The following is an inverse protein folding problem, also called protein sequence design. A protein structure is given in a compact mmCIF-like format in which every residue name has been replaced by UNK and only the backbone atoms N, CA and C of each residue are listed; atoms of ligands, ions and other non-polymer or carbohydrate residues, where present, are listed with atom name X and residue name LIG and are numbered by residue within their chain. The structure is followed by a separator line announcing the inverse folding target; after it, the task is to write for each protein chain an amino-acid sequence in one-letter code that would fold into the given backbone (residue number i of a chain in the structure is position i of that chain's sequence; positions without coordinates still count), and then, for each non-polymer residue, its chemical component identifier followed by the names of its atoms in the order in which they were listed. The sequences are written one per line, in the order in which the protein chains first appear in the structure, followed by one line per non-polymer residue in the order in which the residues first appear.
data_IF_522947696025
#
_entry.id   IF_522947696025
#
_cell.length_a   1.000
_cell.length_b   1.000
_cell.length_c   1.000
_cell.angle_alpha   90.00
_cell.angle_beta   90.00
_cell.angle_gamma   90.00
#
_symmetry.space_group_name_H-M   'P 1'
#
loop_
_entity.id
_entity.type
_entity.pdbx_description
1 polymer ?
#
# COMPACT_ATOMS: atom_id res chain seq x y z
N UNK A 1 28.46 13.99 0.43
CA UNK A 1 27.14 14.67 -0.11
C UNK A 1 26.44 13.85 -1.25
N UNK A 2 25.23 12.88 -1.54
CA UNK A 2 24.65 12.41 -1.94
C UNK A 2 25.00 10.52 -1.87
N UNK A 3 24.48 10.32 -0.06
CA UNK A 3 24.65 8.73 0.56
C UNK A 3 24.01 8.09 -0.50
N UNK A 4 23.31 7.78 -1.16
CA UNK A 4 22.32 6.89 -1.67
C UNK A 4 22.59 6.81 -3.15
N UNK A 5 23.00 7.80 -3.52
CA UNK A 5 23.39 7.89 -5.13
C UNK A 5 25.23 7.63 -5.29
N UNK A 6 25.62 7.66 -4.19
CA UNK A 6 27.00 6.99 -4.23
C UNK A 6 26.80 5.27 -3.50
N UNK A 7 26.23 5.03 -2.72
CA UNK A 7 26.29 3.71 -2.64
C UNK A 7 25.34 2.65 -3.80
N UNK A 8 24.58 3.53 -4.75
CA UNK A 8 23.92 2.88 -5.65
C UNK A 8 25.43 2.78 -6.93
N UNK A 9 25.90 3.50 -7.27
CA UNK A 9 27.02 3.42 -7.97
C UNK A 9 28.08 2.75 -7.30
N UNK A 10 28.79 2.15 -6.35
CA UNK A 10 28.97 1.26 -5.34
C UNK A 10 28.65 -0.17 -5.72
N UNK A 11 27.54 -0.39 -5.59
CA UNK A 11 26.59 -1.38 -5.89
C UNK A 11 26.79 -1.68 -7.48
N UNK A 12 26.41 -0.95 -8.53
CA UNK A 12 26.15 -0.93 -9.91
C UNK A 12 25.05 -0.85 -9.71
N UNK A 13 24.53 -2.30 -11.28
CA UNK A 13 23.33 -2.03 -11.55
C UNK A 13 22.20 -3.06 -10.98
N UNK A 14 21.02 -2.65 -10.80
CA UNK A 14 19.78 -3.31 -10.23
C UNK A 14 19.36 -3.60 -11.39
N UNK A 15 18.62 -5.23 -11.11
CA UNK A 15 17.87 -5.45 -12.32
C UNK A 15 16.71 -5.75 -11.74
N UNK A 16 15.53 -5.14 -12.48
CA UNK A 16 14.10 -5.20 -11.82
C UNK A 16 12.84 -5.26 -12.47
N UNK A 17 12.34 -6.46 -11.81
CA UNK A 17 11.04 -7.10 -12.47
C UNK A 17 9.86 -6.46 -12.00
N UNK A 18 9.13 -5.96 -12.70
CA UNK A 18 7.64 -4.92 -12.60
C UNK A 18 6.37 -5.69 -13.14
N UNK A 19 5.59 -5.76 -12.18
CA UNK A 19 4.58 -6.54 -12.74
C UNK A 19 3.34 -5.83 -12.84
N UNK A 20 2.97 -5.55 -14.29
CA UNK A 20 1.66 -4.91 -14.06
C UNK A 20 1.31 -3.38 -14.78
N UNK A 21 1.22 -3.55 -16.44
CA UNK A 21 1.06 -2.31 -16.74
C UNK A 21 0.15 -1.30 -17.11
N UNK A 22 -0.71 -1.15 -15.59
CA UNK A 22 -1.51 0.01 -15.59
C UNK A 22 -0.12 1.44 -15.14
N UNK A 23 -1.19 2.29 -14.64
CA UNK A 23 -0.42 3.65 -14.53
C UNK A 23 0.27 3.68 -13.72
N UNK A 24 0.96 3.13 -12.76
CA UNK A 24 2.02 3.21 -12.16
C UNK A 24 3.04 1.95 -12.45
N UNK A 25 2.79 1.08 -13.23
CA UNK A 25 3.99 0.23 -13.26
C UNK A 25 4.91 0.87 -14.40
N UNK A 26 3.84 1.42 -15.36
CA UNK A 26 3.94 2.22 -16.81
C UNK A 26 5.32 3.01 -16.58
N UNK A 27 5.01 4.08 -15.60
CA UNK A 27 5.62 4.95 -15.29
C UNK A 27 6.79 4.95 -14.18
N UNK A 28 6.91 3.79 -13.43
CA UNK A 28 7.68 2.90 -12.81
C UNK A 28 8.88 2.95 -14.25
N UNK A 29 8.38 1.81 -15.20
CA UNK A 29 9.30 0.96 -15.82
C UNK A 29 10.11 2.42 -16.73
N UNK A 30 8.97 3.38 -17.20
CA UNK A 30 9.23 4.67 -18.37
C UNK A 30 10.85 5.49 -17.09
N UNK A 31 10.18 5.23 -16.07
CA UNK A 31 11.54 5.90 -14.92
C UNK A 31 12.82 5.02 -15.21
N UNK A 32 12.52 3.82 -14.53
CA UNK A 32 13.78 3.13 -14.37
C UNK A 32 14.69 3.20 -15.58
N UNK A 33 14.06 2.81 -16.67
CA UNK A 33 14.99 2.58 -18.08
C UNK A 33 15.28 3.75 -18.68
N UNK A 34 15.17 5.04 -17.83
CA UNK A 34 16.12 5.95 -18.37
C UNK A 34 17.15 6.19 -17.33
N UNK A 35 17.00 5.98 -15.76
CA UNK A 35 17.74 5.86 -15.04
C UNK A 35 19.24 4.76 -15.54
N UNK A 36 20.49 5.07 -15.32
CA UNK A 36 22.05 4.43 -15.57
C UNK A 36 21.92 3.19 -15.05
N UNK A 37 21.38 3.00 -13.82
CA UNK A 37 22.17 2.15 -12.92
C UNK A 37 20.71 0.62 -12.77
N UNK A 38 19.48 1.20 -13.86
CA UNK A 38 18.53 0.12 -13.50
C UNK A 38 18.56 -0.65 -15.10
N UNK A 39 19.39 -1.93 -14.57
CA UNK A 39 19.22 -2.89 -16.27
C UNK A 39 20.27 -4.18 -15.97
N UNK A 40 19.46 -5.16 -16.21
CA UNK A 40 18.52 -5.07 -17.27
C UNK A 40 16.97 -5.06 -16.34
N UNK A 41 15.96 -4.69 -17.02
CA UNK A 41 14.36 -4.78 -16.25
C UNK A 41 13.60 -5.50 -17.32
N UNK A 42 12.75 -6.47 -16.75
CA UNK A 42 12.08 -7.20 -17.26
C UNK A 42 10.20 -6.43 -16.72
N UNK A 43 9.58 -6.26 -17.60
CA UNK A 43 8.01 -5.83 -17.36
C UNK A 43 7.24 -6.79 -17.64
N UNK A 44 6.75 -7.01 -16.88
CA UNK A 44 5.57 -8.07 -17.17
C UNK A 44 4.05 -7.70 -17.26
N UNK A 45 3.13 -8.10 -17.84
CA UNK A 45 2.06 -8.08 -17.93
C UNK A 45 0.84 -9.32 -18.52
N UNK A 46 -0.32 -9.78 -17.81
CA UNK A 46 -1.11 -10.51 -18.78
C UNK A 46 -1.48 -10.02 -19.94
N UNK A 47 -1.74 -8.60 -19.83
CA UNK A 47 -2.19 -7.90 -20.87
C UNK A 47 -1.46 -7.46 -21.83
N UNK A 48 -0.81 -8.55 -23.38
CA UNK A 48 0.28 -7.76 -23.91
C UNK A 48 -0.01 -6.54 -24.83
N UNK A 49 -1.02 -6.18 -24.96
CA UNK A 49 -1.80 -5.39 -25.70
C UNK A 49 -1.53 -3.61 -24.74
N UNK A 50 -1.34 -3.81 -23.54
CA UNK A 50 -1.13 -2.43 -22.46
C UNK A 50 0.21 -2.71 -22.35
N UNK A 51 0.78 -3.75 -22.18
CA UNK A 51 2.55 -3.90 -21.81
C UNK A 51 3.39 -3.14 -23.34
N UNK A 52 2.64 -4.19 -24.27
CA UNK A 52 3.32 -3.20 -25.61
C UNK A 52 3.05 -2.26 -26.04
N UNK A 53 1.49 -1.04 -25.53
CA UNK A 53 1.86 0.16 -25.36
C UNK A 53 2.65 0.91 -24.76
N UNK A 54 3.04 0.36 -23.43
CA UNK A 54 3.55 1.13 -22.40
C UNK A 54 5.14 1.28 -22.49
N UNK A 55 5.48 0.10 -23.01
CA UNK A 55 7.28 0.02 -23.24
C UNK A 55 6.99 0.77 -24.65
N UNK A 56 6.17 1.26 -25.82
CA UNK A 56 5.99 1.43 -26.75
C UNK A 56 6.60 3.31 -26.05
N UNK A 57 6.07 3.78 -25.17
CA UNK A 57 5.69 5.16 -24.52
C UNK A 57 6.57 5.19 -23.94
N UNK A 58 7.58 4.03 -23.17
CA UNK A 58 8.76 4.61 -22.96
C UNK A 58 9.99 5.06 -23.91
N UNK A 59 9.69 4.93 -24.70
CA UNK A 59 10.62 5.14 -25.54
C UNK A 59 12.29 4.69 -25.85
N UNK A 60 12.15 3.39 -25.39
CA UNK A 60 13.52 2.50 -25.11
C UNK A 60 13.48 2.04 -26.82
N UNK A 61 15.50 2.33 -26.98
CA UNK A 61 15.67 1.89 -27.77
C UNK A 61 14.74 0.13 -28.60
N UNK A 62 14.89 -0.32 -29.74
CA UNK A 62 14.15 -1.46 -29.86
C UNK A 62 15.12 -2.08 -29.99
N UNK A 63 16.80 -2.33 -30.26
CA UNK A 63 17.64 -2.95 -30.26
C UNK A 63 17.85 -3.60 -29.15
N UNK A 64 17.39 -2.66 -27.69
CA UNK A 64 17.79 -3.05 -26.37
C UNK A 64 16.71 -4.19 -26.05
N UNK A 65 15.11 -4.24 -26.34
CA UNK A 65 13.68 -4.65 -26.14
C UNK A 65 14.12 -6.21 -27.07
N UNK A 66 13.99 -7.33 -25.90
CA UNK A 66 13.45 -8.46 -26.50
C UNK A 66 11.82 -8.46 -25.81
N UNK A 67 11.17 -9.63 -26.38
CA UNK A 67 9.91 -10.24 -25.84
C UNK A 67 10.32 -11.70 -25.97
N UNK A 68 9.80 -12.54 -24.49
CA UNK A 68 9.91 -13.85 -24.31
C UNK A 68 8.82 -14.18 -23.12
N UNK A 69 8.26 -15.16 -23.42
CA UNK A 69 7.72 -15.70 -22.39
C UNK A 69 7.96 -16.64 -21.87
N UNK A 70 9.46 -17.44 -22.14
CA UNK A 70 10.47 -18.77 -22.21
C UNK A 70 11.39 -17.91 -21.33
N UNK A 71 11.79 -18.66 -20.15
CA UNK A 71 12.52 -18.64 -18.88
C UNK A 71 13.56 -18.57 -18.92
N UNK A 72 14.37 -20.11 -20.08
CA UNK A 72 15.92 -20.14 -20.22
C UNK A 72 15.77 -19.38 -21.46
N UNK A 73 15.03 -18.66 -22.08
CA UNK A 73 15.47 -17.37 -22.95
C UNK A 73 15.31 -16.13 -22.77
N UNK A 74 14.79 -16.36 -21.76
CA UNK A 74 14.96 -14.78 -20.62
C UNK A 74 16.28 -14.72 -19.59
N UNK A 75 16.88 -16.08 -19.55
CA UNK A 75 17.84 -16.04 -18.81
C UNK A 75 19.33 -15.64 -19.58
N UNK A 76 19.01 -15.95 -21.20
CA UNK A 76 19.66 -16.06 -21.87
C UNK A 76 20.06 -13.86 -22.27
N UNK A 77 19.01 -13.59 -22.88
CA UNK A 77 18.37 -12.31 -22.84
C UNK A 77 18.72 -11.24 -21.74
N UNK A 78 18.87 -11.52 -20.42
CA UNK A 78 19.26 -10.78 -19.43
C UNK A 78 20.67 -10.61 -19.54
N UNK A 79 21.29 -11.48 -19.34
CA UNK A 79 22.57 -11.87 -19.59
C UNK A 79 23.63 -10.83 -21.40
N UNK A 80 22.44 -10.82 -21.69
CA UNK A 80 22.79 -10.37 -22.95
C UNK A 80 22.44 -8.64 -22.53
N UNK A 81 21.93 -8.30 -21.71
CA UNK A 81 21.38 -7.15 -20.56
C UNK A 81 19.95 -6.80 -21.72
N UNK A 82 19.99 -7.17 -22.29
CA UNK A 82 18.10 -6.66 -22.76
C UNK A 82 17.14 -6.80 -21.68
N UNK A 83 16.28 -5.39 -21.88
CA UNK A 83 14.70 -5.65 -21.33
C UNK A 83 13.87 -6.46 -21.86
N UNK A 84 13.39 -6.68 -21.25
CA UNK A 84 12.22 -7.86 -21.45
C UNK A 84 10.88 -7.83 -21.15
N UNK A 85 10.01 -7.48 -22.61
CA UNK A 85 8.90 -7.61 -22.02
C UNK A 85 8.26 -9.30 -22.29
N UNK A 86 7.20 -9.21 -21.04
CA UNK A 86 6.89 -10.72 -21.27
C UNK A 86 5.20 -10.71 -20.52
N UNK A 87 4.69 -11.91 -21.12
CA UNK A 87 2.93 -12.05 -20.68
C UNK A 87 3.26 -13.21 -18.88
N UNK A 88 4.50 -13.84 -19.26
CA UNK A 88 4.52 -14.29 -17.91
C UNK A 88 5.53 -14.05 -16.62
N UNK A 89 4.65 -13.45 -15.76
CA UNK A 89 5.14 -12.50 -14.36
C UNK A 89 6.29 -13.66 -13.82
N UNK A 90 6.15 -14.83 -13.70
CA UNK A 90 7.13 -15.58 -13.24
C UNK A 90 8.72 -15.16 -13.65
N UNK A 91 8.90 -14.84 -15.11
CA UNK A 91 10.20 -13.79 -14.83
C UNK A 91 10.85 -13.17 -14.20
N UNK A 92 9.33 -11.93 -14.11
CA UNK A 92 10.07 -11.08 -13.46
C UNK A 92 9.76 -11.24 -11.74
N UNK A 93 9.44 -12.54 -11.49
CA UNK A 93 9.36 -12.82 -9.70
C UNK A 93 10.84 -13.67 -9.73
N UNK A 94 11.13 -13.85 -10.76
CA UNK A 94 12.38 -14.72 -10.56
C UNK A 94 13.87 -14.72 -10.84
N UNK A 95 14.18 -13.92 -11.83
CA UNK A 95 15.20 -13.66 -12.38
C UNK A 95 15.90 -12.26 -12.24
N UNK A 96 15.21 -11.15 -11.10
CA UNK A 96 15.88 -9.88 -11.21
C UNK A 96 16.37 -9.72 -9.48
N UNK A 97 17.17 -8.80 -9.28
CA UNK A 97 17.29 -8.05 -8.06
C UNK A 97 16.14 -7.76 -7.27
N UNK A 98 15.07 -7.13 -7.61
CA UNK A 98 14.08 -6.61 -6.97
C UNK A 98 12.89 -7.06 -8.01
N UNK A 99 11.76 -7.53 -7.37
CA UNK A 99 10.28 -7.50 -7.69
C UNK A 99 9.55 -6.01 -7.33
N UNK A 100 9.24 -5.74 -8.38
CA UNK A 100 7.96 -4.44 -7.81
C UNK A 100 6.64 -5.02 -8.42
N UNK A 101 5.67 -5.39 -7.28
CA UNK A 101 4.22 -5.73 -7.60
C UNK A 101 3.41 -3.84 -8.01
N UNK A 102 2.98 -3.94 -8.91
CA UNK A 102 1.86 -3.02 -9.24
C UNK A 102 0.67 -3.51 -10.03
N UNK A 103 0.43 -4.71 -9.78
CA UNK A 103 -1.03 -4.96 -10.34
C UNK A 103 -2.23 -4.53 -9.43
N UNK A 104 -2.26 -4.13 -8.21
CA UNK A 104 -3.05 -3.81 -7.53
C UNK A 104 -4.42 -5.26 -7.24
N UNK A 105 -4.05 -6.18 -7.32
CA UNK A 105 -4.74 -7.45 -7.39
C UNK A 105 -3.97 -8.55 -6.14
N UNK A 106 -4.73 -8.79 -4.88
CA UNK A 106 -4.66 -9.03 -3.81
C UNK A 106 -4.00 -10.30 -3.82
N UNK A 107 -5.17 -11.49 -4.98
CA UNK A 107 -3.98 -13.21 -5.04
C UNK A 107 -3.43 -12.74 -5.73
N UNK A 108 -3.12 -12.12 -6.76
CA UNK A 108 -1.48 -12.18 -8.07
C UNK A 108 -0.70 -11.42 -6.92
N UNK A 109 -0.59 -10.27 -6.14
CA UNK A 109 0.61 -9.84 -5.64
C UNK A 109 1.02 -11.17 -4.38
N UNK A 110 -0.04 -11.72 -3.75
CA UNK A 110 0.72 -13.09 -2.62
C UNK A 110 1.34 -14.26 -3.40
N UNK A 111 1.09 -14.49 -4.82
CA UNK A 111 1.13 -15.50 -5.67
C UNK A 111 3.21 -14.66 -5.61
N UNK A 112 2.83 -13.44 -6.63
CA UNK A 112 4.13 -13.10 -6.97
C UNK A 112 5.40 -13.01 -5.66
N UNK A 113 4.86 -12.40 -4.21
CA UNK A 113 5.50 -12.36 -3.33
C UNK A 113 5.83 -13.78 -2.94
N UNK A 114 5.41 -14.40 -2.67
CA UNK A 114 6.01 -16.09 -2.30
C UNK A 114 6.81 -16.64 -3.53
N UNK A 115 6.67 -16.40 -4.61
CA UNK A 115 7.34 -16.80 -5.93
C UNK A 115 9.05 -15.75 -5.79
N UNK A 116 9.14 -14.83 -5.18
CA UNK A 116 10.14 -13.70 -5.16
C UNK A 116 10.93 -14.63 -3.96
N UNK A 117 10.33 -14.45 -3.10
CA UNK A 117 10.88 -14.98 -1.61
C UNK A 117 11.32 -16.11 -1.97
N UNK A 118 10.76 -17.50 -2.41
CA UNK A 118 11.18 -18.48 -2.73
C UNK A 118 12.82 -18.47 -3.79
N UNK A 119 12.60 -17.88 -5.00
CA UNK A 119 13.75 -17.15 -5.37
C UNK A 119 14.87 -16.22 -5.21
N UNK A 120 14.70 -15.54 -3.69
CA UNK A 120 15.53 -14.49 -3.10
C UNK A 120 15.57 -13.67 -3.83
N UNK A 121 14.58 -12.97 -4.11
CA UNK A 121 14.34 -11.51 -5.19
C UNK A 121 13.46 -10.69 -3.66
N UNK A 122 14.25 -9.33 -4.04
CA UNK A 122 13.64 -8.37 -3.29
C UNK A 122 12.39 -8.16 -3.44
N UNK A 123 11.57 -7.38 -2.61
CA UNK A 123 10.31 -7.26 -3.00
C UNK A 123 9.95 -5.40 -2.77
N UNK A 124 9.46 -4.51 -3.76
CA UNK A 124 8.97 -3.97 -2.99
C UNK A 124 7.32 -3.46 -3.43
N UNK A 125 6.48 -3.46 -2.83
CA UNK A 125 5.58 -3.60 -2.98
C UNK A 125 4.91 -2.05 -3.81
N UNK A 126 3.94 -2.08 -4.61
CA UNK A 126 2.86 -1.34 -4.99
C UNK A 126 1.25 -1.48 -4.30
N UNK A 127 1.23 -2.61 -4.16
CA UNK A 127 0.11 -3.01 -3.95
C UNK A 127 -0.35 -3.54 -2.49
N UNK A 128 -0.60 -2.23 -1.72
CA UNK A 128 -1.15 -1.99 -0.66
C UNK A 128 -2.29 -2.84 0.12
N UNK A 129 -3.03 -3.66 -0.75
CA UNK A 129 -4.14 -4.20 -0.10
C UNK A 129 -3.42 -5.79 0.09
N UNK A 130 -2.47 -6.50 -0.47
CA UNK A 130 -2.25 -7.56 -0.71
C UNK A 130 -1.29 -7.21 0.95
N UNK A 131 -0.71 -5.92 0.83
CA UNK A 131 0.56 -5.91 1.96
C UNK A 131 -0.19 -5.67 3.49
N UNK A 132 -1.22 -5.29 3.48
CA UNK A 132 -2.48 -4.57 4.56
C UNK A 132 -3.04 -6.13 5.08
N UNK A 133 -3.11 -7.01 3.96
CA UNK A 133 -4.00 -8.66 4.09
C UNK A 133 -3.41 -9.65 4.45
N UNK A 134 -2.08 -9.86 3.89
CA UNK A 134 -0.96 -11.28 4.32
C UNK A 134 0.29 -10.40 4.01
N UNK A 135 0.69 -9.19 4.24
CA UNK A 135 2.36 -8.52 4.33
C UNK A 135 2.86 -8.90 5.48
N UNK A 136 2.01 -9.37 6.79
CA UNK A 136 2.29 -9.49 7.97
C UNK A 136 3.39 -11.02 7.96
N UNK A 137 3.16 -12.06 7.19
CA UNK A 137 3.44 -13.53 7.63
C UNK A 137 4.00 -12.95 6.07
N UNK A 138 4.05 -12.48 4.51
CA UNK A 138 5.22 -12.43 3.79
C UNK A 138 5.82 -11.93 4.24
N UNK A 139 6.56 -10.76 5.14
CA UNK A 139 7.39 -10.84 5.91
C UNK A 139 8.27 -11.70 6.55
N UNK A 140 7.81 -12.25 7.41
CA UNK A 140 8.07 -13.51 8.28
C UNK A 140 8.86 -14.25 7.09
N UNK A 141 8.04 -14.82 6.43
CA UNK A 141 8.55 -15.46 5.25
C UNK A 141 10.04 -15.22 4.27
N UNK A 142 9.76 -13.45 4.30
CA UNK A 142 11.21 -12.74 3.55
C UNK A 142 12.32 -12.73 4.30
N UNK A 143 11.94 -12.88 6.01
CA UNK A 143 13.29 -12.29 6.85
C UNK A 143 13.81 -13.97 7.01
N UNK A 144 12.94 -14.93 7.19
CA UNK A 144 13.42 -16.85 6.90
C UNK A 144 14.20 -16.63 5.73
N UNK A 145 14.19 -16.24 4.92
CA UNK A 145 14.62 -16.78 3.56
C UNK A 145 15.99 -15.45 3.24
N UNK A 146 16.33 -14.26 4.15
CA UNK A 146 17.13 -13.31 4.19
C UNK A 146 16.72 -12.20 2.93
N UNK A 147 15.37 -12.21 2.23
CA UNK A 147 15.37 -11.63 1.69
C UNK A 147 14.39 -10.05 2.12
N UNK A 148 14.56 -9.35 1.16
CA UNK A 148 13.78 -7.46 2.02
C UNK A 148 12.50 -7.97 1.11
N UNK A 149 11.37 -7.77 2.22
CA UNK A 149 10.02 -7.41 2.02
C UNK A 149 9.62 -6.19 1.90
N UNK A 150 9.37 -5.12 1.40
CA UNK A 150 8.88 -3.56 1.78
C UNK A 150 8.19 -3.28 1.35
N UNK A 151 6.66 -2.19 1.46
CA UNK A 151 5.98 -1.15 0.39
C UNK A 151 6.85 -0.41 -0.05
N UNK A 152 6.31 0.90 -0.60
CA UNK A 152 7.22 1.80 -1.11
C UNK A 152 7.08 3.14 -0.58
N UNK A 153 8.12 4.15 -0.94
CA UNK A 153 8.05 5.24 -0.81
C UNK A 153 7.13 6.00 -1.88
N UNK A 154 6.64 7.33 -1.63
CA UNK A 154 5.73 7.94 -2.39
C UNK A 154 3.65 7.53 -2.42
N UNK A 155 3.61 6.27 -1.91
CA UNK A 155 2.48 6.04 -1.76
C UNK A 155 2.32 6.78 -0.36
N UNK A 156 1.06 6.90 0.46
CA UNK A 156 0.97 7.45 1.75
C UNK A 156 1.30 6.79 2.90
N UNK A 157 1.50 5.64 2.60
CA UNK A 157 1.97 4.30 4.28
C UNK A 157 3.62 4.98 4.27
N UNK A 158 4.00 4.81 2.92
CA UNK A 158 5.52 5.33 3.24
C UNK A 158 6.08 6.81 3.32
N UNK A 159 5.27 7.41 3.05
CA UNK A 159 5.20 9.14 3.43
C UNK A 159 5.32 9.42 4.65
N UNK A 160 3.98 8.00 5.39
CA UNK A 160 3.53 8.64 7.04
C UNK A 160 4.71 7.99 7.76
N UNK A 161 5.58 7.43 6.99
CA UNK A 161 6.71 6.59 7.90
C UNK A 161 8.14 7.37 7.53
N UNK A 162 8.24 8.33 6.86
CA UNK A 162 9.16 9.23 6.23
C UNK A 162 9.00 10.52 7.50
N UNK A 163 8.04 10.89 7.86
CA UNK A 163 7.59 11.92 9.07
C UNK A 163 7.61 11.14 9.83
N UNK A 164 7.32 10.18 10.10
CA UNK A 164 7.18 9.44 11.25
C UNK A 164 8.75 9.08 12.00
N UNK A 165 9.42 8.73 11.47
CA UNK A 165 10.80 8.12 11.69
C UNK A 165 12.04 9.86 11.42
N UNK A 166 11.40 10.72 10.67
CA UNK A 166 11.98 12.51 11.34
C UNK A 166 11.63 12.85 12.99
N UNK A 167 10.48 12.85 12.74
CA UNK A 167 9.53 12.86 13.99
C UNK A 167 10.38 12.40 15.16
N UNK A 168 10.54 10.73 15.21
CA UNK A 168 11.17 9.96 16.22
C UNK A 168 12.49 10.11 16.61
N UNK A 169 13.28 10.64 15.53
CA UNK A 169 14.62 10.91 15.29
C UNK A 169 15.26 12.22 15.91
N UNK A 170 14.01 13.16 15.75
CA UNK A 170 14.17 14.47 16.53
C UNK A 170 13.82 14.42 17.79
N UNK A 171 13.23 12.73 18.48
CA UNK A 171 13.32 12.83 19.98
C UNK A 171 11.39 13.28 20.40
N UNK A 172 10.83 13.59 19.01
CA UNK A 172 9.02 14.16 19.87
C UNK A 172 8.61 12.72 20.00
N UNK A 173 7.49 12.85 21.08
CA UNK A 173 6.51 12.07 20.72
C UNK A 173 5.56 12.36 19.89
N UNK A 174 5.16 10.94 19.01
CA UNK A 174 4.31 11.23 17.96
C UNK A 174 3.18 10.40 18.57
N UNK A 175 1.72 11.57 18.35
CA UNK A 175 0.59 11.18 18.68
C UNK A 175 -0.48 10.90 17.73
N UNK A 176 -0.33 11.40 16.93
CA UNK A 176 -1.42 11.10 15.49
C UNK A 176 -0.76 10.91 14.10
N UNK A 177 -1.25 10.11 13.42
CA UNK A 177 -0.27 9.81 12.34
C UNK A 177 -1.75 10.22 10.83
N UNK A 178 -1.32 10.50 9.87
CA UNK A 178 -2.29 10.91 8.76
C UNK A 178 -1.95 10.83 7.40
N UNK A 179 -3.31 11.04 6.83
CA UNK A 179 -3.40 11.56 5.26
C UNK A 179 -4.78 12.51 4.93
N UNK A 180 -4.10 13.15 3.61
CA UNK A 180 -5.23 13.93 3.22
C UNK A 180 -6.36 13.13 2.35
N UNK A 181 -7.12 13.10 2.23
CA UNK A 181 -8.58 12.88 0.93
C UNK A 181 -8.56 14.09 0.07
N UNK A 182 -8.60 13.80 -1.28
CA UNK A 182 -9.29 14.33 -2.31
C UNK A 182 -10.56 14.12 -2.63
N UNK A 183 -11.36 12.78 -2.18
CA UNK A 183 -12.58 12.99 -2.59
C UNK A 183 -13.70 13.22 -1.50
N UNK A 184 -14.84 13.26 -1.89
CA UNK A 184 -15.86 13.04 -0.65
C UNK A 184 -15.64 11.76 -0.27
N UNK A 185 -16.23 11.48 0.61
CA UNK A 185 -16.61 10.10 1.13
C UNK A 185 -17.90 9.48 0.97
N UNK A 186 -17.84 8.64 0.16
CA UNK A 186 -19.52 7.57 0.37
C UNK A 186 -19.12 6.43 0.41
N UNK A 187 -19.45 5.89 1.13
CA UNK A 187 -19.01 4.16 1.57
C UNK A 187 -19.98 3.24 0.65
N UNK A 188 -21.19 4.09 0.11
CA UNK A 188 -22.15 3.50 -0.65
C UNK A 188 -21.87 3.38 -2.05
N UNK A 189 -20.74 4.14 -2.84
CA UNK A 189 -20.71 4.82 -4.27
C UNK A 189 -20.20 3.31 -4.83
N UNK A 190 -20.93 3.27 -6.26
CA UNK A 190 -20.67 2.31 -6.56
C UNK A 190 -19.70 2.64 -8.43
N UNK A 191 -19.61 1.46 -9.23
CA UNK A 191 -18.30 1.98 -10.55
C UNK A 191 -19.47 2.30 -11.63
N UNK A 192 -20.77 2.01 -11.14
CA UNK A 192 -21.78 2.88 -12.28
C UNK A 192 -21.84 3.83 -11.71
N UNK A 193 -22.41 3.78 -10.72
CA UNK A 193 -22.69 5.58 -10.06
C UNK A 193 -21.27 7.01 -10.36
N UNK A 194 -19.97 6.40 -10.52
CA UNK A 194 -19.20 6.82 -10.53
C UNK A 194 -18.07 6.88 -12.34
N UNK A 195 -18.77 6.49 -13.23
CA UNK A 195 -18.30 5.51 -14.20
C UNK A 195 -17.82 6.57 -15.35
N UNK A 196 -18.86 7.95 -15.25
CA UNK A 196 -18.65 9.38 -16.39
C UNK A 196 -17.26 10.10 -15.55
N UNK A 197 -17.28 9.71 -13.91
CA UNK A 197 -16.08 10.61 -13.70
C UNK A 197 -14.77 9.69 -13.83
N UNK A 198 -14.90 8.53 -13.66
CA UNK A 198 -14.02 7.96 -13.58
C UNK A 198 -13.43 8.08 -15.12
N UNK A 199 -13.95 8.57 -16.30
CA UNK A 199 -14.04 7.86 -17.56
C UNK A 199 -12.82 9.70 -17.94
N UNK A 200 -14.02 10.52 -17.42
CA UNK A 200 -13.12 12.03 -17.40
C UNK A 200 -11.52 12.10 -16.44
N UNK A 201 -11.39 11.37 -15.74
CA UNK A 201 -9.97 11.06 -14.98
C UNK A 201 -9.23 10.29 -15.88
N UNK A 202 -9.92 9.44 -16.94
CA UNK A 202 -8.89 8.08 -17.59
C UNK A 202 -8.28 7.35 -16.62
N UNK A 203 -9.50 7.10 -15.50
CA UNK A 203 -9.00 5.76 -14.18
C UNK A 203 -9.92 4.54 -14.69
N UNK A 204 -9.92 3.38 -13.90
CA UNK A 204 -10.48 2.30 -13.79
C UNK A 204 -11.68 2.81 -12.98
N UNK A 205 -13.34 2.73 -13.31
CA UNK A 205 -14.29 2.61 -12.43
C UNK A 205 -14.20 2.08 -10.88
N UNK A 206 -13.39 1.35 -10.93
CA UNK A 206 -13.45 0.37 -9.66
C UNK A 206 -12.72 1.21 -9.06
N UNK A 207 -11.03 1.29 -9.71
CA UNK A 207 -10.17 2.38 -8.73
C UNK A 207 -11.16 3.49 -8.19
N UNK A 208 -11.66 4.67 -8.70
CA UNK A 208 -12.07 5.04 -8.74
C UNK A 208 -13.35 5.11 -7.33
N UNK A 209 -14.52 4.26 -7.95
CA UNK A 209 -14.95 3.79 -6.66
C UNK A 209 -13.95 3.38 -5.22
N UNK A 210 -13.28 2.58 -5.12
CA UNK A 210 -12.21 2.34 -4.05
C UNK A 210 -12.21 3.84 -3.02
N UNK A 211 -11.54 4.90 -4.02
CA UNK A 211 -11.17 5.89 -3.37
C UNK A 211 -12.14 6.59 -3.13
N UNK A 212 -13.66 6.92 -3.53
CA UNK A 212 -14.32 7.30 -3.26
C UNK A 212 -15.52 6.87 -2.10
N UNK A 213 -15.38 5.65 -1.78
CA UNK A 213 -16.11 4.57 -0.94
C UNK A 213 -15.53 4.59 0.47
N UNK A 214 -13.80 5.19 0.30
CA UNK A 214 -12.83 5.00 1.20
C UNK A 214 -12.04 3.72 1.58
N UNK A 215 -12.22 2.61 0.98
CA UNK A 215 -11.69 1.55 1.06
C UNK A 215 -10.28 1.91 0.90
N UNK A 216 -9.58 2.80 -0.16
CA UNK A 216 -8.18 2.86 -0.33
C UNK A 216 -7.74 2.87 1.10
N UNK A 217 -8.00 4.59 1.69
CA UNK A 217 -7.70 4.78 2.94
C UNK A 217 -7.43 4.05 3.88
N UNK A 218 -8.68 3.07 4.02
CA UNK A 218 -9.16 2.62 5.17
C UNK A 218 -8.02 1.50 5.20
N UNK A 219 -7.24 0.83 3.70
CA UNK A 219 -6.07 -0.09 3.73
C UNK A 219 -4.66 0.82 3.65
N UNK A 220 -4.23 1.88 3.35
CA UNK A 220 -3.14 2.73 3.77
C UNK A 220 -2.92 2.71 5.13
N UNK A 221 -3.85 3.26 5.74
CA UNK A 221 -3.82 3.38 6.86
C UNK A 221 -3.56 1.94 8.00
N UNK A 222 -4.08 1.05 7.67
CA UNK A 222 -3.86 -0.39 7.95
C UNK A 222 -2.38 -0.74 7.81
N UNK A 223 -1.57 -0.52 6.49
CA UNK A 223 -0.63 -0.64 6.35
C UNK A 223 0.58 0.27 7.41
N UNK A 224 0.17 1.62 7.67
CA UNK A 224 0.88 2.33 8.51
C UNK A 224 0.48 1.82 9.96
N UNK A 225 -0.46 1.55 10.41
CA UNK A 225 -1.02 0.66 11.70
C UNK A 225 -0.22 -0.64 11.87
N UNK A 226 0.05 -1.44 11.34
CA UNK A 226 0.87 -2.71 11.16
C UNK A 226 2.23 -2.35 10.78
N UNK A 227 2.88 -1.14 10.12
CA UNK A 227 4.64 -0.71 10.30
C UNK A 227 4.45 0.02 11.29
N UNK A 228 4.08 0.53 12.31
CA UNK A 228 4.02 1.60 13.25
C UNK A 228 3.71 1.21 14.63
N UNK A 229 2.45 0.15 14.72
CA UNK A 229 2.00 0.13 15.86
C UNK A 229 0.99 1.21 16.51
N UNK A 230 0.08 1.98 15.62
CA UNK A 230 -0.78 2.98 15.99
C UNK A 230 -1.95 2.40 15.90
N UNK A 231 -3.19 2.40 15.61
CA UNK A 231 -4.21 2.23 15.54
C UNK A 231 -5.57 3.01 15.26
N UNK A 232 -6.83 2.78 14.50
CA UNK A 232 -7.95 3.79 14.83
C UNK A 232 -8.41 3.93 16.23
N UNK A 233 -8.52 5.45 16.35
CA UNK A 233 -9.60 5.63 17.42
C UNK A 233 -10.72 5.31 17.33
N UNK A 234 -11.19 5.20 16.33
CA UNK A 234 -12.65 4.57 16.03
C UNK A 234 -12.81 3.44 15.03
N UNK A 235 -13.95 2.67 15.27
CA UNK A 235 -14.11 1.56 13.64
C UNK A 235 -14.24 2.97 12.13
N UNK A 236 -13.37 2.94 10.98
CA UNK A 236 -13.68 3.96 9.91
C UNK A 236 -12.91 5.25 10.05
N UNK A 237 -12.27 5.48 11.31
CA UNK A 237 -11.56 6.87 11.63
C UNK A 237 -12.44 7.73 11.45
N UNK A 238 -11.95 8.76 12.03
CA UNK A 238 -13.06 9.71 12.25
C UNK A 238 -13.62 10.72 11.23
N UNK A 239 -12.26 11.17 10.40
CA UNK A 239 -12.91 11.87 8.70
C UNK A 239 -13.21 13.38 9.07
N UNK A 240 -11.92 14.43 9.36
CA UNK A 240 -12.41 15.58 10.16
C UNK A 240 -12.21 16.43 8.82
N UNK A 241 -12.73 17.59 8.61
CA UNK A 241 -12.04 18.80 7.67
C UNK A 241 -10.68 19.62 8.23
N UNK A 242 -9.93 19.91 7.75
CA UNK A 242 -8.84 20.98 8.55
C UNK A 242 -7.86 21.63 7.28
N UNK A 243 -6.93 22.52 7.62
CA UNK A 243 -5.99 22.54 6.48
C UNK A 243 -4.83 22.67 7.40
N UNK A 244 -3.45 22.50 6.52
CA UNK A 244 -2.21 22.45 7.03
C UNK A 244 -1.56 22.96 8.32
N UNK A 245 -2.60 24.82 8.64
CA UNK A 245 -1.96 25.09 10.09
C UNK A 245 -2.95 24.49 11.58
N UNK A 246 -4.05 24.56 10.93
CA UNK A 246 -4.89 23.61 12.20
C UNK A 246 -4.53 22.09 12.96
N UNK A 247 -4.16 21.52 11.78
CA UNK A 247 -3.51 19.87 12.22
C UNK A 247 -3.63 19.64 13.36
N UNK A 248 -2.68 20.35 14.23
CA UNK A 248 -2.41 20.03 15.46
C UNK A 248 -3.67 20.49 16.51
N UNK A 249 -4.11 21.39 16.19
CA UNK A 249 -5.35 21.71 17.12
C UNK A 249 -6.47 21.72 16.58
N UNK A 250 -6.77 20.76 15.42
CA UNK A 250 -7.72 19.91 15.27
C UNK A 250 -8.38 18.42 15.77
N UNK A 251 -6.69 17.67 15.95
CA UNK A 251 -6.48 16.66 16.11
C UNK A 251 -6.19 16.38 17.66
N UNK A 252 -6.83 16.82 18.59
CA UNK A 252 -6.56 16.55 20.08
C UNK A 252 -7.89 15.91 20.36
N UNK A 253 -7.18 15.59 22.18
CA UNK A 253 -7.95 14.94 22.87
C UNK A 253 -9.81 15.34 23.23
N UNK A 254 -10.38 14.55 23.68
CA UNK A 254 -11.72 14.99 23.81
C UNK A 254 -11.88 16.24 25.02
N UNK A 255 -10.69 15.97 26.11
CA UNK A 255 -10.65 16.94 27.06
C UNK A 255 -9.90 18.24 26.96
N UNK A 256 -9.15 18.31 25.82
CA UNK A 256 -8.31 19.02 25.46
C UNK A 256 -9.64 20.05 24.40
N UNK A 257 -11.04 19.95 23.93
CA UNK A 257 -11.74 20.04 22.95
C UNK A 257 -11.58 19.95 21.68
N UNK A 258 -10.90 18.59 21.51
CA UNK A 258 -10.87 17.84 20.06
C UNK A 258 -12.04 16.79 20.31
N UNK A 259 -11.75 15.95 19.18
CA UNK A 259 -12.81 14.83 19.28
C UNK A 259 -12.02 13.35 19.36
N UNK A 260 -10.51 13.37 19.50
CA UNK A 260 -10.05 11.98 19.68
C UNK A 260 -10.06 11.01 20.87
N UNK A 261 -10.34 9.98 21.09
CA UNK A 261 -10.61 9.42 22.86
C UNK A 261 -9.07 8.99 22.84
N UNK A 262 -8.12 8.82 22.31
CA UNK A 262 -7.22 8.58 22.70
C UNK A 262 -5.70 8.90 21.21
N UNK A 263 -4.75 9.39 21.81
CA UNK A 263 -2.85 9.27 21.00
C UNK A 263 -3.04 8.07 20.87
N UNK A 264 -1.60 7.52 20.15
CA UNK A 264 -0.98 6.68 19.12
C UNK A 264 -2.13 6.07 18.06
N UNK A 265 -3.28 7.35 17.39
CA UNK A 265 -3.88 6.90 16.46
C UNK A 265 -3.99 7.24 15.51
N UNK A 266 -4.16 6.58 13.90
CA UNK A 266 -4.30 6.99 12.48
C UNK A 266 -5.75 7.54 12.15
N UNK A 267 -5.50 8.77 11.52
CA UNK A 267 -6.83 9.37 10.92
C UNK A 267 -6.93 9.69 9.43
N UNK A 268 -7.57 10.67 9.24
CA UNK A 268 -7.62 10.98 7.51
C UNK A 268 -8.45 12.20 7.94
N UNK A 269 -8.26 13.25 7.10
CA UNK A 269 -8.78 14.54 6.77
C UNK A 269 -9.09 14.62 5.25
N UNK A 270 -9.99 15.66 5.00
CA UNK A 270 -10.44 16.55 3.77
C UNK A 270 -9.77 18.01 4.18
N UNK A 271 -8.90 18.57 3.34
CA UNK A 271 -8.57 20.13 3.00
C UNK A 271 -6.39 19.84 2.94
N UNK A 272 -6.41 18.81 3.07
CA UNK A 272 -4.69 18.82 3.30
C UNK A 272 -3.93 17.49 2.11
N UNK A 273 -5.07 17.18 1.33
CA UNK A 273 -4.56 16.47 0.04
C UNK A 273 -4.33 17.14 -0.76
N UNK A 274 -2.94 17.04 -1.96
CA UNK A 274 -2.28 15.68 -1.57
C UNK A 274 -1.21 15.67 -0.42
N UNK A 275 -0.78 15.16 0.41
CA UNK A 275 0.03 14.74 1.23
C UNK A 275 -0.21 13.91 2.31
N UNK A 276 0.49 14.23 3.73
CA UNK A 276 0.88 13.21 5.01
C UNK A 276 0.87 14.07 5.94
N UNK A 277 0.08 13.46 7.33
CA UNK A 277 0.85 14.69 8.39
C UNK A 277 0.91 13.74 9.30
N UNK A 278 1.87 14.44 11.10
CA UNK A 278 1.86 13.95 11.94
C UNK A 278 1.51 15.17 12.49
N UNK A 279 0.74 14.84 14.27
CA UNK A 279 0.47 15.65 15.25
C UNK A 279 2.16 14.81 16.06
N UNK A 280 2.64 15.71 16.70
CA UNK A 280 3.74 15.64 17.46
C UNK A 280 3.79 16.83 19.06
N UNK A 281 4.33 16.15 19.69
CA UNK A 281 4.78 16.90 20.94
C UNK A 281 6.11 16.97 21.60
N UNK A 282 6.43 18.02 22.06
CA UNK A 282 7.90 17.89 22.24
C UNK A 282 8.02 17.52 23.58
N UNK A 283 9.16 17.06 24.49
CA UNK A 283 8.83 15.86 25.73
C UNK A 283 9.78 17.07 26.28
N UNK A 284 10.33 18.55 26.23
CA UNK A 284 10.65 19.68 27.14
C UNK A 284 10.57 20.86 26.47
N UNK A 285 10.42 21.63 27.52
CA UNK A 285 9.86 23.30 27.76
C UNK A 285 10.40 24.09 26.68
N UNK A 286 12.13 24.05 26.47
CA UNK A 286 12.99 23.83 26.02
C UNK A 286 12.36 24.03 24.02
N UNK A 287 11.90 22.49 23.50
CA UNK A 287 12.23 22.75 22.81
C UNK A 287 10.77 23.39 22.51
N UNK A 288 9.80 22.86 23.18
CA UNK A 288 8.17 23.68 23.10
C UNK A 288 8.34 25.27 22.44
N UNK A 289 8.96 25.51 23.41
CA UNK A 289 9.30 27.41 23.20
C UNK A 289 10.11 27.36 22.09
N UNK A 290 11.36 26.77 21.35
CA UNK A 290 11.77 26.85 19.90
C UNK A 290 10.86 26.29 18.92
N UNK A 291 9.94 25.48 19.30
CA UNK A 291 8.81 25.25 18.03
C UNK A 291 8.18 27.01 18.23
N UNK A 292 7.65 27.37 18.84
CA UNK A 292 6.63 28.76 19.02
C UNK A 292 7.64 29.60 18.18
N UNK A 293 9.05 29.55 18.93
CA UNK A 293 9.54 30.59 18.42
C UNK A 293 9.54 30.50 16.87
N UNK A 294 9.96 29.00 16.14
CA UNK A 294 9.93 28.58 14.67
C UNK A 294 8.89 28.94 13.80
N UNK A 295 7.92 29.70 14.64
CA UNK A 295 6.82 29.92 14.23
C UNK A 295 5.59 28.65 13.47
N UNK A 296 5.82 27.61 14.10
CA UNK A 296 5.39 25.94 14.16
C UNK A 296 4.20 25.91 14.16
N UNK A 297 3.00 26.88 15.13
CA UNK A 297 1.54 26.92 16.18
C UNK A 297 2.64 27.27 17.28
N UNK A 298 0.49 27.35 18.12
CA UNK A 298 0.67 27.37 20.01
C UNK A 298 1.11 26.28 20.18
N UNK A 299 1.92 25.53 21.24
CA UNK A 299 2.14 24.15 21.56
C UNK A 299 0.51 23.77 22.94
N UNK A 300 0.86 22.83 23.56
CA UNK A 300 2.25 21.51 23.52
C UNK A 300 2.23 21.14 22.61
N UNK A 301 1.12 20.84 20.67
CA UNK A 301 1.36 20.28 20.15
C UNK A 301 1.43 20.63 18.98
N UNK A 302 2.04 20.15 17.70
CA UNK A 302 2.90 20.41 16.70
C UNK A 302 2.39 19.87 14.83
N UNK A 303 2.03 20.30 13.98
CA UNK A 303 1.83 19.40 12.75
C UNK A 303 3.34 19.77 11.95
N UNK A 304 3.84 18.05 11.66
CA UNK A 304 4.79 18.03 10.45
C UNK A 304 3.81 17.69 9.24
N UNK A 305 4.39 18.56 8.38
CA UNK A 305 3.17 18.22 7.42
C UNK A 305 4.32 17.86 5.92
N UNK A 306 3.75 16.63 4.85
CA UNK A 306 4.65 16.54 3.77
C UNK A 306 2.99 17.18 2.52
N UNK A 307 3.36 17.99 1.93
CA UNK A 307 2.62 18.86 0.64
C UNK A 307 2.03 18.39 -0.09
N UNK A 308 2.62 16.46 -0.12
CA UNK A 308 3.27 15.75 -1.92
C UNK A 308 3.37 14.30 -1.43
N UNK A 309 2.97 13.51 -2.21
CA UNK A 309 3.51 12.72 -2.34
C UNK A 309 3.55 12.05 -4.02
N UNK A 310 4.79 11.54 -4.38
CA UNK A 310 5.10 10.82 -5.92
C UNK A 310 4.87 9.42 -6.29
N UNK A 311 4.23 9.12 -5.94
CA UNK A 311 3.70 7.41 -6.13
C UNK A 311 4.57 6.70 -6.63
N UNK A 312 4.94 6.04 -7.84
CA UNK A 312 5.45 5.20 -8.65
C UNK A 312 6.61 6.28 -8.60
N UNK A 313 6.61 7.18 -8.88
CA UNK A 313 7.99 7.94 -8.94
C UNK A 313 9.62 7.59 -7.82
N UNK A 314 8.89 7.76 -6.94
CA UNK A 314 9.67 7.48 -5.17
C UNK A 314 10.01 6.35 -5.08
N UNK A 315 9.08 5.21 -5.57
CA UNK A 315 9.64 3.67 -5.99
C UNK A 315 10.65 2.86 -5.78
N UNK A 316 11.66 4.04 -6.77
CA UNK A 316 13.00 4.28 -7.16
C UNK A 316 14.03 4.35 -6.01
N UNK A 317 13.85 4.98 -4.79
CA UNK A 317 13.96 5.18 -3.79
C UNK A 317 14.11 3.90 -2.52
N UNK A 318 12.79 3.28 -2.52
CA UNK A 318 13.06 1.90 -2.06
C UNK A 318 13.10 0.92 -2.64
N UNK A 319 13.40 0.78 -3.73
CA UNK A 319 14.56 -0.32 -4.93
C UNK A 319 15.76 -0.35 -4.24
N UNK A 320 16.49 1.08 -4.19
CA UNK A 320 18.05 1.50 -3.76
C UNK A 320 17.98 0.96 -2.79
N UNK A 321 16.90 1.64 -1.70
CA UNK A 321 17.13 0.65 -0.09
C UNK A 321 16.63 -0.78 -0.17
N UNK A 322 15.96 -1.23 -0.44
CA UNK A 322 16.00 -3.20 -0.78
C UNK A 322 17.38 -3.88 -1.21
N UNK A 323 17.58 -3.12 -2.18
CA UNK A 323 18.65 -3.85 -2.84
C UNK A 323 20.35 -3.52 -1.92
N UNK A 324 19.82 -2.13 -2.13
CA UNK A 324 21.57 -1.72 -2.09
C UNK A 324 22.06 -1.90 -0.53
N UNK A 325 21.02 -1.21 0.25
CA UNK A 325 21.09 -0.81 1.60
C UNK A 325 20.42 -2.08 2.71
N UNK A 326 20.05 -2.79 2.14
CA UNK A 326 19.27 -4.16 3.04
C UNK A 326 18.52 -3.60 3.64
N UNK A 327 17.47 -2.38 3.26
CA UNK A 327 16.37 -2.06 4.66
C UNK A 327 15.61 -1.49 3.26
N UNK A 328 14.10 -1.35 4.64
CA UNK A 328 12.81 -1.34 4.50
C UNK A 328 12.55 -0.10 4.30
N UNK A 329 11.52 0.65 3.35
CA UNK A 329 10.46 1.76 3.31
C UNK A 329 9.98 1.97 3.91
N UNK A 330 8.92 0.60 4.01
CA UNK A 330 7.80 0.60 5.26
C UNK A 330 7.55 -1.28 5.26
N UNK A 331 7.52 -1.85 6.49
CA UNK A 331 7.40 -2.97 6.22
C UNK A 331 6.39 -3.67 7.86
N UNK A 332 5.29 -4.59 7.48
CA UNK A 332 5.21 -4.71 9.11
C UNK A 332 6.23 -5.06 9.88
N UNK A 333 5.26 -4.88 11.71
CA UNK A 333 7.00 -5.02 12.45
C UNK A 333 6.64 -6.38 13.11
N UNK A 334 5.76 -7.55 12.87
CA UNK A 334 4.93 -8.22 13.67
C UNK A 334 3.55 -8.70 13.09
N UNK A 335 2.94 -8.93 14.60
CA UNK A 335 1.31 -9.03 14.75
C UNK A 335 0.86 -8.24 13.96
N UNK A 336 -0.34 -8.04 13.54
CA UNK A 336 -1.43 -7.11 12.81
C UNK A 336 -1.44 -6.21 14.08
N UNK A 337 -1.64 -4.79 14.10
CA UNK A 337 -2.01 -4.00 14.76
C UNK A 337 -3.62 -3.22 14.45
N UNK A 338 -4.01 -3.92 13.14
CA UNK A 338 -5.39 -3.17 12.75
C UNK A 338 -5.95 -4.53 11.53
N UNK A 339 -6.72 -4.06 11.25
CA UNK A 339 -7.78 -5.22 10.36
C UNK A 339 -8.56 -4.13 9.08
N UNK A 340 -8.28 -3.69 8.11
CA UNK A 340 -9.43 -3.41 6.75
C UNK A 340 -10.73 -4.48 6.80
N UNK A 341 -12.01 -4.10 7.77
CA UNK A 341 -12.98 -5.85 7.53
C UNK A 341 -13.66 -4.35 6.48
N UNK A 342 -14.46 -5.80 5.92
CA UNK A 342 -15.54 -5.86 5.28
C UNK A 342 -17.19 -5.55 5.37
N UNK A 343 -17.77 -4.24 4.49
CA UNK A 343 -18.96 -3.66 5.05
C UNK A 343 -19.51 -3.61 3.89
N UNK A 344 -21.13 -4.08 4.26
CA UNK A 344 -22.06 -4.48 3.04
C UNK A 344 -22.59 -2.86 2.40
N UNK A 345 -22.39 -3.06 1.32
CA UNK A 345 -23.05 -1.84 0.80
C UNK A 345 -24.79 -1.53 0.45
N UNK A 346 -24.98 -3.18 -0.31
CA UNK A 346 -26.65 -3.39 -0.43
C UNK A 346 -26.73 -4.41 0.42
N UNK A 347 -28.10 -4.85 0.43
CA UNK A 347 -28.84 -6.48 0.51
C UNK A 347 -28.04 -7.28 -0.36
N UNK A 348 -27.24 -8.31 0.41
CA UNK A 348 -26.87 -9.38 -0.79
C UNK A 348 -27.31 -10.54 -0.02
N UNK A 349 -28.22 -11.69 -1.40
CA UNK A 349 -28.80 -12.65 -0.49
C UNK A 349 -27.82 -14.00 -0.82
N UNK A 350 -28.30 -14.91 0.13
CA UNK A 350 -27.44 -16.39 0.13
C UNK A 350 -27.43 -17.06 -1.11
N UNK A 351 -26.20 -17.32 -1.81
CA UNK A 351 -25.67 -17.66 -3.11
C UNK A 351 -25.46 -16.61 -3.82
N UNK A 352 -25.27 -15.58 -4.14
CA UNK A 352 -24.59 -14.63 -4.36
C UNK A 352 -23.52 -14.20 -4.62
N UNK A 353 -22.81 -14.52 -5.12
CA UNK A 353 -20.94 -14.39 -5.68
C UNK A 353 -20.75 -12.86 -5.30
N UNK A 354 -19.91 -12.18 -4.47
CA UNK A 354 -19.27 -11.53 -4.71
C UNK A 354 -18.22 -10.93 -5.48
N UNK A 355 -18.26 -9.82 -5.10
CA UNK A 355 -17.59 -8.45 -6.15
C UNK A 355 -16.03 -8.66 -5.59
N UNK A 356 -15.20 -7.60 -5.71
CA UNK A 356 -14.08 -7.41 -4.81
C UNK A 356 -13.73 -6.37 -4.66
N UNK A 357 -12.65 -5.20 -4.28
CA UNK A 357 -12.57 -3.77 -3.44
C UNK A 357 -12.70 -3.16 -4.45
N UNK A 358 -13.61 -1.84 -4.46
CA UNK A 358 -14.40 -1.04 -5.65
C UNK A 358 -15.45 -1.64 -6.64
N UNK A 359 -16.26 -2.78 -5.93
CA UNK A 359 -16.95 -3.16 -6.26
C UNK A 359 -18.44 -2.42 -5.68
N UNK A 360 -19.94 -3.06 -6.02
CA UNK A 360 -20.82 -2.97 -5.65
C UNK A 360 -21.75 -3.17 -4.45
N UNK A 361 -20.58 -4.78 -3.68
CA UNK A 361 -21.51 -5.26 -2.64
C UNK A 361 -20.53 -5.12 -1.69
N UNK A 362 -19.43 -4.53 -1.18
CA UNK A 362 -18.99 -4.47 -0.62
C UNK A 362 -17.93 -2.90 -0.51
N UNK A 363 -17.68 -2.27 0.91
CA UNK A 363 -16.35 -1.58 0.89
C UNK A 363 -15.81 -2.07 2.47
N UNK A 364 -14.45 -1.29 2.35
CA UNK A 364 -13.81 -1.56 3.45
C UNK A 364 -13.89 -0.10 4.64
N UNK A 365 -13.55 -0.78 6.10
CA UNK A 365 -13.38 -0.02 6.98
C UNK A 365 -12.60 -1.16 8.22
N UNK A 366 -11.57 0.56 8.52
CA UNK A 366 -10.35 -0.10 9.46
C UNK A 366 -10.93 -0.01 10.49
N UNK A 367 -10.43 -1.17 11.83
CA UNK A 367 -10.54 -1.27 12.79
C UNK A 367 -9.03 -2.26 13.35
N UNK A 368 -9.39 -2.02 15.31
CA UNK A 368 -8.19 -2.37 15.71
C UNK A 368 -8.26 -4.33 15.10
N UNK A 369 -7.27 -4.32 15.67
CA UNK A 369 -6.89 -6.24 15.17
C UNK A 369 -7.65 -6.92 16.23
N UNK A 370 -7.55 -6.61 17.49
CA UNK A 370 -8.56 -7.33 18.80
C UNK A 370 -10.16 -7.22 18.42
N UNK A 371 -10.51 -5.92 17.77
CA UNK A 371 -11.82 -5.71 17.67
C UNK A 371 -12.32 -6.88 16.69
N UNK A 372 -11.05 -6.92 15.29
CA UNK A 372 -11.91 -7.46 14.25
C UNK A 372 -11.77 -9.58 14.67
N UNK A 373 -10.89 -9.64 16.04
CA UNK A 373 -11.00 -10.91 16.30
C UNK A 373 -11.58 -11.43 16.90
N UNK A 374 -12.38 -10.49 18.15
CA UNK A 374 -13.28 -10.52 18.90
C UNK A 374 -14.67 -10.72 18.28
N UNK A 375 -14.73 -9.70 17.01
CA UNK A 375 -16.03 -9.97 15.95
C UNK A 375 -16.27 -10.74 15.10
N UNK A 376 -14.98 -11.88 14.36
CA UNK A 376 -14.29 -12.75 14.00
C UNK A 376 -14.84 -11.97 12.50
N UNK A 377 -14.58 -10.65 12.14
CA UNK A 377 -15.24 -9.83 11.32
C UNK A 377 -13.96 -10.08 10.04
N UNK A 378 -14.86 -10.01 8.78
CA UNK A 378 -13.83 -10.54 7.27
C UNK A 378 -13.23 -9.80 6.90
N UNK A 379 -11.88 -9.74 7.07
CA UNK A 379 -10.61 -8.80 6.33
C UNK A 379 -11.34 -8.56 4.56
N UNK A 380 -11.22 -7.49 4.19
CA UNK A 380 -11.77 -7.48 2.84
C UNK A 380 -10.56 -7.63 1.43
N UNK A 381 -9.34 -8.10 1.96
CA UNK A 381 -8.74 -7.93 1.00
C UNK A 381 -8.68 -9.94 0.23
N UNK A 382 -9.45 -10.34 1.46
CA UNK A 382 -9.42 -11.94 1.15
C UNK A 382 -10.75 -12.11 0.47
N UNK A 383 -11.66 -11.23 -0.11
CA UNK A 383 -12.79 -11.22 -0.52
C UNK A 383 -12.36 -11.10 -2.27
N UNK A 384 -12.23 -12.37 -3.03
CA UNK A 384 -11.61 -12.36 -3.52
C UNK A 384 -12.71 -13.06 -4.72
N UNK A 385 -12.29 -13.74 -6.14
CA UNK A 385 -13.19 -14.42 -6.95
C UNK A 385 -13.63 -15.76 -6.28
N UNK A 386 -14.73 -16.27 -6.40
CA UNK A 386 -15.21 -17.94 -6.22
C UNK A 386 -15.68 -17.36 -4.47
N UNK A 387 -15.36 -15.86 -3.61
CA UNK A 387 -16.52 -15.71 -2.58
C UNK A 387 -17.99 -15.44 -2.72
N UNK A 388 -18.79 -16.37 -2.10
CA UNK A 388 -20.20 -16.61 -1.98
C UNK A 388 -20.65 -16.67 -0.69
N UNK A 389 -21.69 -15.46 -0.91
CA UNK A 389 -22.60 -15.46 0.66
C UNK A 389 -23.24 -17.18 1.11
N UNK A 390 -23.14 -17.41 2.00
CA UNK A 390 -23.39 -18.14 2.70
C UNK A 390 -24.99 -17.69 3.37
N UNK A 391 -25.42 -16.59 3.26
CA UNK A 391 -26.89 -16.21 4.25
C UNK A 391 -26.82 -15.41 3.54
N UNK A 392 -28.50 -14.63 3.78
CA UNK A 392 -28.56 -12.88 3.66
C UNK A 392 -28.43 -12.25 4.41
N UNK A 393 -27.40 -11.25 3.56
CA UNK A 393 -26.84 -10.13 4.68
C UNK A 393 -27.55 -8.95 4.32
N UNK A 394 -27.46 -8.18 5.37
CA UNK A 394 -28.19 -6.69 4.95
C UNK A 394 -27.11 -5.67 4.85
N UNK A 395 -27.67 -4.40 4.30
CA UNK A 395 -26.87 -3.39 4.00
C UNK A 395 -26.52 -2.82 5.41
N UNK A 396 -25.34 -2.03 5.14
CA UNK A 396 -24.59 -1.33 6.61
C UNK A 396 -23.99 -2.86 7.62
N UNK A 397 -24.57 -3.95 7.22
CA UNK A 397 -23.48 -4.82 8.23
C UNK A 397 -22.11 -5.67 8.07
N UNK A 398 -21.48 -5.13 8.94
CA UNK A 398 -19.74 -6.23 8.99
C UNK A 398 -20.36 -7.56 8.26
N UNK A 399 -18.99 -7.82 8.12
CA UNK A 399 -19.08 -9.09 7.22
C UNK A 399 -18.37 -9.87 8.15
N UNK A 400 -18.69 -11.19 8.68
CA UNK A 400 -17.87 -11.82 9.30
C UNK A 400 -17.51 -13.38 8.36
N UNK A 401 -16.80 -13.87 8.92
CA UNK A 401 -16.21 -15.67 8.50
C UNK A 401 -17.09 -16.49 7.81
N UNK A 402 -18.17 -16.37 8.76
CA UNK A 402 -19.11 -16.97 8.88
C UNK A 402 -20.56 -16.52 7.92
N UNK A 403 -20.38 -15.82 7.36
CA UNK A 403 -21.51 -14.79 5.84
C UNK A 403 -20.87 -15.30 4.98
N UNK A 404 -19.13 -15.82 5.11
CA UNK A 404 -18.87 -15.53 3.36
C UNK A 404 -17.95 -17.45 3.14
N UNK A 405 -18.63 -18.23 2.22
CA UNK A 405 -17.82 -19.22 1.89
C UNK A 405 -16.82 -18.82 0.64
N UNK A 406 -15.50 -18.69 1.62
CA UNK A 406 -14.42 -18.14 0.61
C UNK A 406 -13.05 -19.45 -0.38
N UNK A 407 -12.87 -18.66 -1.40
CA UNK A 407 -12.35 -19.78 -2.40
C UNK A 407 -11.49 -20.63 -1.51
N UNK A 408 -10.90 -22.07 -1.42
CA UNK A 408 -10.24 -22.42 -0.96
C UNK A 408 -8.85 -22.58 -1.39
N UNK A 409 -8.86 -22.75 -2.55
CA UNK A 409 -8.08 -22.66 -3.30
C UNK A 409 -6.89 -21.66 -4.21
N UNK A 410 -7.34 -20.11 -3.62
CA UNK A 410 -6.71 -19.14 -3.46
C UNK A 410 -5.35 -18.72 -2.74
N UNK A 411 -4.89 -18.55 -3.22
CA UNK A 411 -3.53 -18.28 -2.44
C UNK A 411 -3.22 -17.59 -1.56
N UNK A 412 -4.14 -16.06 -1.57
CA UNK A 412 -4.30 -15.19 -0.22
C UNK A 412 -5.16 -15.98 0.71
N UNK A 413 -6.23 -16.51 0.34
CA UNK A 413 -7.05 -17.01 1.54
C UNK A 413 -5.83 -18.21 2.01
N UNK A 414 -5.25 -19.38 1.45
CA UNK A 414 -4.29 -19.95 2.18
C UNK A 414 -3.56 -19.08 3.43
N UNK A 415 -2.68 -18.44 2.83
CA UNK A 415 -1.80 -17.84 3.13
C UNK A 415 -2.36 -16.52 4.29
N UNK A 416 -3.52 -16.21 4.47
CA UNK A 416 -4.01 -15.68 5.66
C UNK A 416 -4.84 -16.60 6.66
N UNK A 417 -4.57 -17.34 5.89
CA UNK A 417 -4.81 -18.62 7.07
C UNK A 417 -3.99 -18.80 8.46
N UNK A 418 -2.34 -19.10 7.27
CA UNK A 418 -1.49 -19.32 7.99
C UNK A 418 -0.80 -18.03 8.97
N UNK A 419 -0.99 -17.37 8.32
CA UNK A 419 -0.84 -15.64 9.21
C UNK A 419 -1.38 -15.84 10.48
N UNK A 420 -3.07 -15.76 10.17
CA UNK A 420 -4.00 -15.78 11.47
C UNK A 420 -3.44 -17.16 12.44
N UNK A 421 -3.27 -18.42 11.82
CA UNK A 421 -2.14 -19.40 12.71
C UNK A 421 -1.93 -18.83 13.47
N UNK A 422 -0.65 -18.07 12.61
CA UNK A 422 1.22 -17.92 13.15
C UNK A 422 0.91 -16.83 13.77
N UNK A 423 0.33 -16.14 14.42
CA UNK A 423 -0.04 -15.14 15.34
C UNK A 423 -0.95 -14.98 16.03
N UNK A 424 -1.74 -16.83 16.35
CA UNK A 424 -2.50 -16.72 17.65
C UNK A 424 -1.62 -17.12 18.96
N UNK A 425 -2.28 -16.42 19.64
CA UNK A 425 -1.56 -16.38 21.01
C UNK A 425 -1.89 -17.32 21.97
#
# INVERSE_FOLDING_TARGET
MFYLQKKLKEFGNISVGIVGSGIMGSSLFTLLSQNENFYPLVFASRNKKTLEAAIDAANIDKKDLAFTDDIEEAKKLLKEKKYIGTTNNLIAASLVDCLVDCTGDTETGTRLSLIAIDNKVDIVSLNVEMDATVGPYLKVLADEKGVVYSGTKGDEPGAIVEIYEFAKTCGFEVLVLGKGKNNELNNYATPDTLREAAEKKGINPRMLTSFVDGTNTMIELNAVCNALGFVPDVRGCHFIDTDPKSISDDFKLKEDGGFLNSYGVVDFATGIAPGVFAVVRPKSDIIDKEMEYLSMGQGPNYAIYRPYHLTSIETIVSIINAVVLRDESIAPIGRPFAETVSVAKRDIKKGEAFDSIGGEMIFGSLEKKEDQEKGNHLPIGIVTEGAIAKRDIKKGSLLTYDDVSLNQDSEIVKLRKIQDDYFKL
#
